data_IF_413454719712
#
_entry.id   IF_413454719712
#
_cell.length_a   1.000
_cell.length_b   1.000
_cell.length_c   1.000
_cell.angle_alpha   90.00
_cell.angle_beta   90.00
_cell.angle_gamma   90.00
#
_symmetry.space_group_name_H-M   'P 1'
#
loop_
_entity.id
_entity.type
_entity.pdbx_description
1 polymer ?
#
# COMPACT_ATOMS: atom_id res chain seq x y z
N UNK A 1 -2.75 6.86 8.64
CA UNK A 1 -2.05 6.48 7.72
C UNK A 1 -0.78 5.53 7.86
N UNK A 2 -0.39 6.42 8.98
CA UNK A 2 1.53 4.95 8.86
C UNK A 2 1.73 4.35 9.72
N UNK A 3 0.44 3.99 10.41
CA UNK A 3 0.61 2.90 11.72
C UNK A 3 -0.26 1.56 11.31
N UNK A 4 -1.22 2.22 9.95
CA UNK A 4 -1.90 0.87 9.36
C UNK A 4 -1.01 -0.29 8.35
N UNK A 5 -1.48 -0.90 8.04
CA UNK A 5 -0.98 -1.72 7.04
C UNK A 5 -0.97 -1.29 5.77
N UNK A 6 -2.29 -0.43 5.36
CA UNK A 6 -2.69 0.28 4.38
C UNK A 6 -3.05 1.44 4.89
N UNK A 7 -2.35 2.41 4.72
CA UNK A 7 -2.74 3.71 5.19
C UNK A 7 -2.77 4.74 3.43
N UNK A 8 -3.55 5.44 4.28
CA UNK A 8 -3.98 6.86 2.81
C UNK A 8 -3.43 7.92 3.29
N UNK A 9 -2.78 8.54 3.04
CA UNK A 9 -1.84 10.00 2.97
C UNK A 9 -2.58 11.29 2.46
N UNK A 10 -3.90 12.07 2.49
CA UNK A 10 -4.14 13.45 1.78
C UNK A 10 -2.83 14.45 1.59
N UNK A 11 -2.60 14.63 0.34
CA UNK A 11 -1.43 15.36 0.20
C UNK A 11 -1.84 16.68 -0.45
N UNK A 12 -1.15 17.96 -0.44
CA UNK A 12 -1.13 19.42 -1.43
C UNK A 12 -0.18 18.90 -2.34
N UNK A 13 -0.47 19.48 -3.62
CA UNK A 13 0.83 19.51 -4.41
C UNK A 13 0.70 20.48 -5.57
N UNK A 14 1.06 21.46 -5.31
CA UNK A 14 0.64 22.88 -6.41
C UNK A 14 -1.54 22.91 -6.36
N UNK A 15 -2.02 22.86 -4.79
CA UNK A 15 -2.93 22.55 -5.60
C UNK A 15 -3.68 21.79 -5.75
N UNK A 16 -3.33 20.60 -6.12
CA UNK A 16 -3.77 19.69 -6.83
C UNK A 16 -3.72 18.37 -5.57
N UNK A 17 -5.00 17.96 -4.88
CA UNK A 17 -5.34 17.19 -4.00
C UNK A 17 -5.41 15.55 -4.36
N UNK A 18 -3.63 15.25 -3.79
CA UNK A 18 -3.74 13.33 -4.20
C UNK A 18 -3.17 13.11 -2.75
N UNK A 19 -3.44 11.61 -3.19
CA UNK A 19 -3.59 10.45 -2.10
C UNK A 19 -2.17 9.26 -2.03
N UNK A 20 -1.49 9.42 -1.25
CA UNK A 20 -0.66 8.77 -0.93
C UNK A 20 -1.02 7.31 -0.43
N UNK A 21 -0.24 6.27 -1.17
CA UNK A 21 -0.32 4.80 -0.19
C UNK A 21 0.98 4.45 0.28
N UNK A 22 1.02 4.30 1.51
CA UNK A 22 1.82 3.88 2.51
C UNK A 22 1.34 2.07 2.93
N UNK A 23 2.53 1.34 2.79
CA UNK A 23 2.20 -0.22 2.72
C UNK A 23 2.84 -0.43 4.17
N UNK A 24 2.64 -1.71 5.24
CA UNK A 24 3.34 -2.47 6.53
C UNK A 24 3.72 -1.64 7.34
N UNK A 25 2.52 -0.76 7.79
CA UNK A 25 2.72 -0.10 9.22
C UNK A 25 2.13 -0.96 10.03
N UNK A 26 2.56 -1.05 11.17
CA UNK A 26 2.01 -1.82 12.41
C UNK A 26 1.94 -1.59 13.90
N UNK A 27 0.38 -1.06 14.15
CA UNK A 27 0.60 -0.22 15.37
C UNK A 27 0.55 -1.47 16.89
N UNK A 28 0.76 -2.59 16.65
CA UNK A 28 1.59 -3.65 17.85
C UNK A 28 2.57 -3.55 18.14
N UNK A 29 2.88 -4.95 19.32
CA UNK A 29 4.47 -5.05 19.52
C UNK A 29 5.27 -5.50 18.48
N UNK A 30 5.12 -5.50 17.12
CA UNK A 30 5.71 -5.36 15.94
C UNK A 30 5.66 -4.13 15.15
N UNK A 31 5.63 -3.22 16.08
CA UNK A 31 5.49 -1.95 15.66
C UNK A 31 6.40 -1.71 14.16
N UNK A 32 6.10 -0.76 13.49
CA UNK A 32 6.51 0.20 12.36
C UNK A 32 5.64 1.41 11.46
N UNK A 33 6.52 1.25 10.64
CA UNK A 33 5.74 2.54 9.90
C UNK A 33 5.81 2.50 8.29
N UNK A 34 4.68 2.58 8.70
CA UNK A 34 4.21 2.06 6.52
C UNK A 34 5.11 2.60 5.62
N UNK A 35 5.77 2.29 4.68
CA UNK A 35 6.37 2.44 3.35
C UNK A 35 5.57 2.92 2.21
N UNK A 36 5.67 4.25 1.49
CA UNK A 36 5.48 4.94 0.82
C UNK A 36 5.91 4.43 -0.81
N UNK A 37 4.72 3.66 -1.38
CA UNK A 37 5.53 3.09 -2.32
C UNK A 37 4.71 3.47 -3.85
N UNK A 38 4.95 4.60 -3.92
CA UNK A 38 4.79 5.13 -5.34
C UNK A 38 4.20 6.72 -5.14
N UNK A 39 3.85 7.26 -6.74
CA UNK A 39 3.30 8.73 -6.43
C UNK A 39 1.54 8.43 -6.33
N UNK A 40 0.99 9.61 -5.53
CA UNK A 40 -0.15 9.82 -5.04
C UNK A 40 -1.47 9.92 -6.41
N UNK A 41 -2.37 9.25 -5.37
CA UNK A 41 -3.17 8.85 -6.47
C UNK A 41 -4.56 10.59 -6.78
N UNK A 42 -5.03 10.08 -7.70
CA UNK A 42 -6.53 11.44 -7.58
C UNK A 42 -7.65 10.81 -6.57
N UNK A 43 -8.71 11.05 -5.93
CA UNK A 43 -9.60 11.05 -5.08
C UNK A 43 -10.31 9.71 -5.84
N UNK A 44 -10.56 9.70 -7.10
CA UNK A 44 -11.33 8.96 -7.82
C UNK A 44 -10.64 7.38 -8.47
N UNK A 45 -9.25 7.85 -8.16
CA UNK A 45 -8.96 6.41 -8.15
C UNK A 45 -8.16 5.55 -6.81
N UNK A 46 -8.15 6.11 -5.77
CA UNK A 46 -7.96 5.35 -4.88
C UNK A 46 -8.93 4.22 -4.24
N UNK A 47 -10.06 4.06 -4.68
CA UNK A 47 -10.50 2.94 -4.79
C UNK A 47 -9.76 1.59 -5.23
N UNK A 48 -9.59 1.86 -6.25
CA UNK A 48 -9.63 0.91 -7.51
C UNK A 48 -7.80 0.14 -6.90
N UNK A 49 -6.94 1.58 -6.72
CA UNK A 49 -6.01 1.15 -6.25
C UNK A 49 -5.80 0.24 -5.08
N UNK A 50 -6.62 0.07 -4.16
CA UNK A 50 -6.91 -0.59 -2.71
C UNK A 50 -7.25 -1.90 -3.62
N UNK A 51 -8.34 -1.92 -4.35
CA UNK A 51 -8.62 -3.06 -5.01
C UNK A 51 -7.24 -3.89 -5.46
N UNK A 52 -6.48 -3.14 -6.11
CA UNK A 52 -5.54 -4.14 -6.59
C UNK A 52 -4.39 -4.20 -5.46
N UNK A 53 -4.10 -3.63 -4.30
CA UNK A 53 -3.33 -3.65 -3.36
C UNK A 53 -3.96 -5.09 -2.78
N UNK A 54 -5.09 -5.46 -2.67
CA UNK A 54 -5.75 -6.42 -2.20
C UNK A 54 -5.77 -7.66 -3.10
N UNK A 55 -5.82 -7.36 -4.25
CA UNK A 55 -5.88 -8.58 -5.27
C UNK A 55 -4.33 -8.91 -5.13
N UNK A 56 -2.69 -7.95 -5.16
CA UNK A 56 -1.80 -8.61 -5.26
C UNK A 56 -1.42 -9.27 -3.78
N UNK A 57 -2.36 -8.57 -2.95
CA UNK A 57 -2.09 -9.50 -1.54
C UNK A 57 -2.27 -11.24 -1.92
N UNK A 58 -3.43 -11.28 -2.18
CA UNK A 58 -4.37 -12.46 -2.26
C UNK A 58 -3.52 -13.00 -3.09
N UNK A 59 -2.85 -13.22 -4.36
CA UNK A 59 -2.07 -13.82 -5.13
C UNK A 59 -0.84 -14.30 -4.41
N UNK A 60 -0.51 -13.58 -4.22
CA UNK A 60 0.95 -13.79 -3.25
C UNK A 60 1.22 -14.62 -1.92
N UNK A 61 -0.04 -14.55 -1.11
CA UNK A 61 -0.13 -14.64 0.23
C UNK A 61 -0.18 -16.53 0.36
N UNK A 62 0.64 -16.90 1.27
CA UNK A 62 0.55 -18.30 1.63
C UNK A 62 -0.51 -18.85 2.17
N UNK A 63 -1.34 -20.29 2.22
CA UNK A 63 -2.50 -20.49 3.14
C UNK A 63 -2.74 -19.81 4.86
N UNK A 64 -3.66 -19.19 5.20
CA UNK A 64 -3.44 -18.87 6.66
C UNK A 64 -2.12 -17.56 6.78
N UNK A 65 -1.88 -16.87 6.00
CA UNK A 65 -1.30 -15.62 6.12
C UNK A 65 -1.61 -14.31 5.71
N UNK A 66 -1.64 -13.37 7.02
CA UNK A 66 -2.56 -11.86 6.93
C UNK A 66 -1.29 -10.98 5.95
N UNK A 67 -2.24 -9.91 5.55
CA UNK A 67 -1.57 -9.11 4.43
C UNK A 67 0.00 -8.21 5.35
N UNK A 68 -0.04 -8.07 6.82
CA UNK A 68 1.13 -7.72 6.94
C UNK A 68 2.78 -8.93 6.76
N UNK A 69 2.02 -10.24 6.92
CA UNK A 69 3.28 -11.35 6.99
C UNK A 69 3.41 -11.21 5.58
N UNK A 70 2.38 -11.42 4.31
CA UNK A 70 2.65 -11.18 3.67
C UNK A 70 3.41 -10.30 2.70
N UNK A 71 3.45 -9.11 3.14
CA UNK A 71 4.32 -7.73 2.57
C UNK A 71 5.41 -7.78 3.45
N UNK A 72 6.01 -8.35 4.56
CA UNK A 72 7.52 -8.26 5.06
C UNK A 72 8.13 -9.32 4.23
N UNK A 73 7.48 -10.93 4.00
CA UNK A 73 7.94 -11.45 3.22
C UNK A 73 8.16 -11.29 1.71
N UNK A 74 7.52 -10.59 0.78
CA UNK A 74 7.41 -10.59 -0.71
C UNK A 74 7.85 -9.13 -1.01
N UNK A 75 7.45 -8.15 -0.01
CA UNK A 75 8.28 -6.52 -0.19
C UNK A 75 7.19 -5.98 -1.09
N UNK A 76 8.07 -4.89 -1.71
CA UNK A 76 7.10 -3.99 -2.54
C UNK A 76 6.96 -4.49 -3.99
N UNK A 77 7.87 -5.20 -4.06
CA UNK A 77 7.96 -5.24 -5.53
C UNK A 77 6.49 -5.10 -6.40
N UNK A 78 5.73 -6.57 -6.29
CA UNK A 78 4.98 -7.04 -6.79
C UNK A 78 3.15 -5.84 -6.42
N UNK A 79 3.37 -5.38 -5.40
CA UNK A 79 2.55 -4.06 -5.28
C UNK A 79 2.86 -2.97 -6.22
N UNK A 80 4.13 -2.21 -5.96
CA UNK A 80 4.99 -1.80 -7.07
C UNK A 80 4.41 -1.29 -8.03
N UNK A 81 4.55 -3.52 -8.77
CA UNK A 81 4.52 -3.40 -10.35
C UNK A 81 2.45 -3.60 -10.62
N UNK A 82 1.60 -3.70 -9.62
CA UNK A 82 0.78 -3.69 -10.06
C UNK A 82 0.24 -2.46 -10.04
N UNK A 83 0.67 -1.68 -9.06
CA UNK A 83 -0.41 -0.04 -9.40
C UNK A 83 0.32 0.65 -10.52
N UNK A 84 1.87 0.59 -10.32
CA UNK A 84 2.47 1.53 -11.19
C UNK A 84 2.61 0.84 -12.96
N UNK A 85 2.77 -0.33 -13.07
CA UNK A 85 3.40 -0.87 -14.11
C UNK A 85 4.97 -1.56 -13.34
N UNK A 86 5.41 -2.47 -14.80
CA UNK A 86 6.81 -3.00 -14.74
C UNK A 86 7.63 -1.28 -15.07
N UNK A 87 8.29 -1.14 -14.62
CA UNK A 87 9.87 0.03 -15.09
C UNK A 87 10.23 -0.10 -16.08
#
# INVERSE_FOLDING_TARGET
HHSGNIGILGVDKKGTELYQISLGGSPKDDAAVGTIIGPGFRAEAVPQAIDTIISTYLANRNDGEDFLATWRRVGAAPFKEALYGAA
#
